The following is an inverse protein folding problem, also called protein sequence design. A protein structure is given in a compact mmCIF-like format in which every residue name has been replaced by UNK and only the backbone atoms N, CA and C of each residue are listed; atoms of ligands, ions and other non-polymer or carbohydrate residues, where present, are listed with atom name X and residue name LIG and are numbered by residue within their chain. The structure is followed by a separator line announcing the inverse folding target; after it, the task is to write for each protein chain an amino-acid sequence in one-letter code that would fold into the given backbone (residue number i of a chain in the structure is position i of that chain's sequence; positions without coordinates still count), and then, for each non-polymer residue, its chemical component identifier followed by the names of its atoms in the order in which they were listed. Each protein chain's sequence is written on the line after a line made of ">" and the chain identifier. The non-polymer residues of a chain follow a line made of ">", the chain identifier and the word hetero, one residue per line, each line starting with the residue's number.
data_IF_454208483613
#
_entry.id   IF_454208483613
#
_cell.length_a   1.000
_cell.length_b   1.000
_cell.length_c   1.000
_cell.angle_alpha   90.00
_cell.angle_beta   90.00
_cell.angle_gamma   90.00
#
_symmetry.space_group_name_H-M   'P 1'
#
loop_
_entity.id
_entity.type
_entity.pdbx_description
1 polymer ?
#
# COMPACT_ATOMS: atom_id res chain seq x y z
N UNK A 1 -6.50 12.07 20.41
CA UNK A 1 -7.58 11.20 20.76
C UNK A 1 -7.11 9.83 20.08
N UNK A 2 -6.68 8.64 20.89
CA UNK A 2 -6.44 7.56 19.94
C UNK A 2 -8.00 6.76 19.53
N UNK A 3 -8.23 6.95 18.37
CA UNK A 3 -9.61 6.33 17.89
C UNK A 3 -9.25 5.45 17.71
N UNK A 4 -10.04 4.11 18.59
CA UNK A 4 -9.71 2.93 18.50
C UNK A 4 -9.92 2.55 16.92
N UNK A 5 -9.38 0.98 17.09
CA UNK A 5 -9.04 0.45 15.46
C UNK A 5 -10.47 -0.16 15.55
N UNK A 6 -11.48 -0.01 16.24
CA UNK A 6 -12.77 -0.76 16.32
C UNK A 6 -13.74 0.55 15.31
N UNK A 7 -13.03 1.72 15.24
CA UNK A 7 -13.97 2.87 14.24
C UNK A 7 -13.59 3.16 13.04
N UNK A 8 -12.27 2.69 12.47
CA UNK A 8 -11.58 2.36 11.12
C UNK A 8 -12.84 1.22 10.41
N UNK A 9 -13.11 2.39 8.99
CA UNK A 9 -13.76 1.55 8.15
C UNK A 9 -12.75 0.38 7.35
N UNK A 10 -13.05 -0.91 6.81
CA UNK A 10 -12.97 -1.72 6.30
C UNK A 10 -11.71 -1.48 5.39
N UNK A 11 -11.65 -0.90 4.48
CA UNK A 11 -10.81 -0.34 3.88
C UNK A 11 -9.36 0.65 4.33
N UNK A 12 -9.95 1.28 5.31
CA UNK A 12 -8.39 1.80 6.15
C UNK A 12 -7.99 0.82 7.37
N UNK A 13 -8.50 -0.22 7.66
CA UNK A 13 -8.23 -1.73 8.40
C UNK A 13 -7.14 -2.16 7.49
N UNK A 14 -8.09 -2.01 5.88
CA UNK A 14 -7.13 -2.91 5.45
C UNK A 14 -5.66 -2.42 4.79
N UNK A 15 -5.44 -1.10 4.35
CA UNK A 15 -4.45 -0.13 4.47
C UNK A 15 -3.59 0.17 5.56
N UNK A 16 -3.99 -0.15 6.97
CA UNK A 16 -2.94 -0.61 8.06
C UNK A 16 -2.81 -1.80 8.33
N UNK A 17 -3.58 -2.95 7.82
CA UNK A 17 -2.38 -3.81 7.96
C UNK A 17 -1.46 -4.09 7.02
N UNK A 18 -1.90 -3.63 5.41
CA UNK A 18 -0.82 -3.41 4.74
C UNK A 18 0.23 -2.79 4.91
N UNK A 19 0.29 -1.66 5.45
CA UNK A 19 1.49 -0.66 6.04
C UNK A 19 2.26 -1.90 6.98
N UNK A 20 1.37 -2.31 7.88
CA UNK A 20 2.34 -3.20 9.09
C UNK A 20 2.62 -4.39 8.40
N UNK A 21 2.08 -4.97 7.59
CA UNK A 21 2.75 -6.17 6.64
C UNK A 21 4.15 -5.65 6.08
N UNK A 22 4.61 -4.43 5.48
CA UNK A 22 5.32 -3.80 4.65
C UNK A 22 6.56 -3.09 5.58
N UNK A 23 5.90 -3.42 6.39
CA UNK A 23 7.38 -2.87 7.12
C UNK A 23 7.75 -4.09 7.80
N UNK A 24 7.00 -4.77 8.39
CA UNK A 24 7.62 -6.27 9.08
C UNK A 24 8.16 -6.82 7.87
N UNK A 25 7.98 -6.98 6.41
CA UNK A 25 8.63 -7.49 4.78
C UNK A 25 10.12 -6.70 4.91
N UNK A 26 10.33 -5.16 5.07
CA UNK A 26 11.19 -4.72 5.38
C UNK A 26 12.62 -5.05 6.01
N UNK A 27 11.73 -5.22 7.33
CA UNK A 27 12.73 -5.86 8.18
C UNK A 27 13.50 -7.00 7.84
N UNK A 28 12.75 -7.87 7.02
CA UNK A 28 13.10 -9.30 6.59
C UNK A 28 14.33 -8.93 5.21
N UNK A 29 13.78 -8.05 4.98
CA UNK A 29 14.92 -7.49 3.84
C UNK A 29 16.14 -6.98 4.32
N UNK A 30 16.09 -6.23 5.34
CA UNK A 30 17.14 -5.91 6.29
C UNK A 30 18.04 -6.76 6.63
N UNK A 31 17.49 -7.97 7.16
CA UNK A 31 18.13 -9.32 7.67
C UNK A 31 18.18 -10.12 6.42
N UNK A 32 18.34 -9.96 5.34
CA UNK A 32 18.45 -10.36 4.12
C UNK A 32 20.17 -9.19 3.23
N UNK A 33 20.40 -8.70 4.07
CA UNK A 33 21.37 -7.35 3.62
C UNK A 33 21.04 -7.51 2.08
N UNK A 34 19.79 -6.82 2.07
CA UNK A 34 19.17 -6.17 0.90
C UNK A 34 18.33 -4.71 1.56
N UNK A 35 19.69 -3.46 1.81
CA UNK A 35 19.06 -2.12 2.92
C UNK A 35 18.52 -1.02 1.85
N UNK A 36 18.91 -1.14 0.71
CA UNK A 36 17.68 -0.43 -0.52
C UNK A 36 16.20 -0.74 -0.58
N UNK A 37 15.49 -2.28 -1.03
CA UNK A 37 14.66 -3.05 -0.60
C UNK A 37 14.01 -2.21 0.95
N UNK A 38 14.58 -3.07 1.68
CA UNK A 38 14.57 -2.50 3.23
C UNK A 38 13.93 -1.08 3.30
N UNK A 39 14.71 -0.27 3.26
CA UNK A 39 14.14 1.26 2.86
C UNK A 39 12.72 1.49 2.12
N UNK A 40 12.65 0.92 1.32
CA UNK A 40 11.76 0.95 0.03
C UNK A 40 10.79 0.80 0.85
N UNK A 41 10.32 -0.83 1.56
CA UNK A 41 9.10 -1.26 1.99
C UNK A 41 8.97 -0.53 3.27
N UNK A 42 9.74 -0.47 4.17
CA UNK A 42 9.47 0.76 5.37
C UNK A 42 8.67 1.94 5.56
N UNK A 43 9.33 2.85 4.11
CA UNK A 43 8.86 3.71 4.06
C UNK A 43 7.46 3.57 3.18
N UNK A 44 7.23 2.49 2.31
CA UNK A 44 6.08 2.64 1.82
C UNK A 44 4.88 2.07 3.25
N UNK A 45 5.35 1.16 3.41
CA UNK A 45 4.49 0.81 4.77
C UNK A 45 4.10 1.89 6.03
N UNK A 46 4.79 2.88 5.92
CA UNK A 46 4.56 3.62 7.32
C UNK A 46 3.98 5.16 6.53
N UNK A 47 4.11 5.02 5.63
CA UNK A 47 3.19 6.02 4.72
C UNK A 47 1.88 5.33 4.70
N UNK A 48 1.31 3.71 3.73
CA UNK A 48 0.36 3.63 3.86
C UNK A 48 -0.33 3.61 5.20
N UNK A 49 0.33 2.95 6.38
CA UNK A 49 -0.33 3.25 7.66
C UNK A 49 -0.42 4.32 8.36
N UNK A 50 -0.17 5.58 8.13
CA UNK A 50 -0.24 6.89 8.65
C UNK A 50 -1.17 7.04 7.64
N UNK A 51 -1.54 6.73 6.02
CA UNK A 51 -2.53 7.43 5.43
C UNK A 51 -3.80 6.80 5.98
N UNK A 52 -4.07 5.83 6.46
CA UNK A 52 -5.24 4.83 6.60
C UNK A 52 -5.78 5.43 7.41
N UNK A 53 -5.23 6.62 8.38
CA UNK A 53 -6.13 8.13 9.33
C UNK A 53 -7.44 8.41 8.75
N UNK A 54 -7.32 8.90 7.60
CA UNK A 54 -8.27 9.43 6.54
C UNK A 54 -8.27 8.79 5.22
N UNK A 55 -9.69 8.13 4.97
CA UNK A 55 -10.43 7.96 3.72
C UNK A 55 -9.80 8.33 2.57
N UNK A 56 -9.56 9.65 2.63
CA UNK A 56 -9.28 10.45 1.46
C UNK A 56 -7.63 10.47 0.92
N UNK A 57 -7.16 10.35 2.47
CA UNK A 57 -5.65 9.97 2.28
C UNK A 57 -5.26 8.93 1.90
N UNK A 58 -5.51 7.77 2.31
CA UNK A 58 -5.69 6.41 1.92
C UNK A 58 -5.95 5.63 0.48
N UNK A 59 -7.20 6.99 0.18
CA UNK A 59 -7.48 6.81 -1.36
C UNK A 59 -6.17 7.32 -2.38
N UNK A 60 -5.71 8.49 -2.00
CA UNK A 60 -4.97 9.03 -2.53
C UNK A 60 -3.12 8.37 -2.75
N UNK A 61 -2.80 8.19 -1.68
CA UNK A 61 -1.62 7.16 -1.38
C UNK A 61 -1.96 5.98 -2.19
N UNK A 62 -2.95 5.18 -1.54
CA UNK A 62 -3.07 3.83 -2.23
C UNK A 62 -2.85 3.55 -3.73
N UNK A 63 -3.77 5.04 -4.34
CA UNK A 63 -3.10 5.10 -6.23
C UNK A 63 -1.80 5.67 -6.49
N UNK A 64 -1.45 6.28 -5.58
CA UNK A 64 0.03 6.48 -6.30
C UNK A 64 0.71 5.60 -5.66
N UNK A 65 0.83 4.88 -4.71
CA UNK A 65 1.57 3.49 -4.58
C UNK A 65 1.32 2.46 -5.24
N UNK A 66 0.03 2.34 -5.56
CA UNK A 66 -0.53 1.21 -7.04
C UNK A 66 -0.01 1.52 -8.11
N UNK A 67 0.18 2.48 -8.71
CA UNK A 67 1.15 3.53 -9.76
C UNK A 67 2.30 2.60 -9.28
N UNK A 68 3.44 3.18 -8.59
CA UNK A 68 4.73 3.16 -8.23
C UNK A 68 4.91 1.83 -8.21
N UNK A 69 4.09 0.67 -7.49
CA UNK A 69 4.11 -0.78 -7.38
C UNK A 69 4.43 -1.38 -8.76
N UNK A 70 2.85 -0.86 -9.35
CA UNK A 70 3.02 -1.61 -10.90
C UNK A 70 4.23 -1.25 -11.63
N UNK A 71 4.33 -0.02 -11.72
CA UNK A 71 5.33 0.44 -12.62
C UNK A 71 6.46 -0.49 -12.27
N UNK A 72 7.04 -0.34 -11.07
CA UNK A 72 8.58 -0.90 -10.25
C UNK A 72 8.33 -2.56 -10.76
N UNK A 73 7.55 -2.92 -10.58
CA UNK A 73 7.33 -4.35 -10.60
C UNK A 73 7.42 -4.58 -12.48
N UNK A 74 6.61 -3.91 -13.53
CA UNK A 74 7.15 -4.32 -14.93
C UNK A 74 8.16 -3.95 -15.56
N UNK A 75 8.53 -3.09 -14.83
CA UNK A 75 10.65 -2.60 -15.04
C UNK A 75 11.44 -3.67 -14.62
N UNK A 76 10.96 -4.33 -13.09
CA UNK A 76 11.79 -5.63 -12.05
C UNK A 76 11.65 -6.98 -13.21
N UNK A 77 10.40 -7.21 -14.15
CA UNK A 77 10.35 -8.06 -14.83
C UNK A 77 10.48 -8.24 -16.15
N UNK A 78 10.85 -6.68 -17.27
CA UNK A 78 11.32 -6.67 -17.85
C UNK A 78 12.71 -6.35 -18.84
N UNK A 79 13.76 -6.22 -17.59
CA UNK A 79 14.92 -6.35 -17.71
C UNK A 79 15.75 -6.94 -16.68
N UNK A 80 15.45 -8.22 -16.51
CA UNK A 80 16.12 -9.22 -15.91
C UNK A 80 18.00 -8.45 -15.42
N UNK A 81 18.42 -8.41 -13.70
CA UNK A 81 19.78 -7.67 -13.60
C UNK A 81 19.42 -6.15 -13.77
N UNK A 82 18.41 -5.91 -13.91
CA UNK A 82 18.40 -4.12 -14.46
C UNK A 82 18.18 -3.65 -12.87
N UNK A 83 18.45 -2.36 -12.64
CA UNK A 83 18.39 -1.86 -11.44
C UNK A 83 16.83 -1.81 -10.56
N UNK A 84 15.36 -2.15 -11.41
CA UNK A 84 14.19 -2.63 -10.79
C UNK A 84 14.47 -3.89 -10.81
N UNK A 85 14.95 -4.96 -10.83
CA UNK A 85 14.87 -6.35 -10.81
C UNK A 85 15.51 -6.71 -9.43
N UNK A 86 14.42 -7.00 -8.74
CA UNK A 86 14.42 -7.29 -7.17
C UNK A 86 14.36 -8.90 -7.03
N UNK A 87 14.76 -9.75 -8.34
CA UNK A 87 14.18 -11.44 -8.60
C UNK A 87 13.04 -11.54 -8.42
N UNK A 88 12.61 -13.03 -8.55
CA UNK A 88 11.57 -13.57 -8.78
C UNK A 88 10.57 -13.12 -7.49
N UNK A 89 10.83 -13.76 -6.35
CA UNK A 89 10.10 -13.30 -5.15
C UNK A 89 9.78 -11.47 -5.25
N UNK A 90 11.05 -10.87 -5.19
CA UNK A 90 11.06 -9.02 -4.92
C UNK A 90 9.46 -9.06 -5.73
N UNK A 91 9.94 -9.04 -7.20
CA UNK A 91 8.87 -8.56 -8.43
C UNK A 91 7.41 -9.36 -7.62
N UNK A 92 7.48 -10.49 -7.58
CA UNK A 92 6.20 -10.96 -6.93
C UNK A 92 5.65 -10.30 -6.00
N UNK A 93 6.87 -9.91 -4.78
CA UNK A 93 5.98 -8.84 -3.68
C UNK A 93 5.65 -7.53 -4.35
N UNK A 94 6.09 -7.02 -4.86
CA UNK A 94 5.73 -5.57 -6.01
C UNK A 94 4.30 -5.77 -6.71
N UNK A 95 4.32 -6.70 -7.55
CA UNK A 95 3.20 -6.73 -8.08
C UNK A 95 1.52 -7.11 -6.73
N UNK A 96 2.22 -7.67 -5.78
CA UNK A 96 0.79 -7.89 -4.71
C UNK A 96 0.51 -6.53 -4.29
N UNK A 97 1.75 -6.06 -3.97
CA UNK A 97 1.16 -4.43 -2.66
C UNK A 97 0.85 -3.78 -4.05
N UNK A 98 1.52 -3.38 -5.17
CA UNK A 98 0.32 -2.73 -6.47
C UNK A 98 -1.06 -2.99 -6.44
N UNK A 99 -1.22 -4.14 -6.62
CA UNK A 99 -2.66 -4.46 -6.06
C UNK A 99 -3.32 -4.50 -5.30
N UNK A 100 -2.93 -4.37 -4.04
CA UNK A 100 -3.78 -4.41 -2.65
C UNK A 100 -3.41 -2.90 -2.64
N UNK A 101 -2.56 -2.17 -3.12
CA UNK A 101 -2.78 -0.77 -2.84
C UNK A 101 -3.84 0.17 -3.80
N UNK A 102 -4.16 -0.43 -5.11
CA UNK A 102 -5.37 -0.02 -6.17
C UNK A 102 -6.49 -0.46 -5.51
N UNK A 103 -6.33 -1.57 -4.80
CA UNK A 103 -7.96 -2.48 -4.26
C UNK A 103 -8.72 -1.58 -3.20
N UNK A 104 -7.36 -1.25 -1.95
CA UNK A 104 -7.31 -0.05 -0.50
C UNK A 104 -8.10 1.62 -1.72
N UNK A 105 -7.03 2.00 -2.44
CA UNK A 105 -7.45 3.04 -3.01
C UNK A 105 -9.82 3.17 -3.92
N UNK A 106 -9.34 2.14 -4.67
CA UNK A 106 -11.08 1.28 -5.12
C UNK A 106 -12.05 1.17 -4.12
N UNK A 107 -11.86 0.66 -2.97
CA UNK A 107 -12.58 0.82 -1.98
C UNK A 107 -12.95 2.11 -0.99
N UNK A 108 -12.16 2.51 -0.65
CA UNK A 108 -11.57 4.07 -0.27
C UNK A 108 -12.66 5.19 -0.97
N UNK A 109 -12.84 5.17 -2.44
CA UNK A 109 -13.63 5.47 -3.59
C UNK A 109 -14.53 5.26 -3.33
N UNK A 110 -15.20 3.93 -3.13
CA UNK A 110 -16.25 3.38 -3.65
C UNK A 110 -17.51 3.63 -1.77
N UNK A 111 -16.47 4.09 -0.74
CA UNK A 111 -17.08 4.29 0.63
C UNK A 111 -17.59 5.99 0.61
N UNK A 112 -16.47 6.71 0.20
CA UNK A 112 -16.71 8.33 -0.40
C UNK A 112 -18.10 7.99 -1.12
N UNK A 113 -17.93 7.60 -1.82
CA UNK A 113 -19.49 7.71 -2.90
C UNK A 113 -20.40 7.95 -2.20
N UNK A 114 -20.56 6.54 -1.61
CA UNK A 114 -21.56 5.41 -0.64
C UNK A 114 -21.92 6.79 0.21
N UNK A 115 -21.25 7.25 1.08
CA UNK A 115 -21.76 8.14 2.04
C UNK A 115 -22.48 9.39 1.35
N UNK A 116 -21.94 9.74 -0.01
CA UNK A 116 -22.24 11.13 -0.43
C UNK A 116 -23.72 10.94 -0.45
N UNK A 117 -23.90 9.76 -1.26
CA UNK A 117 -25.58 9.07 -2.25
C UNK A 117 -26.12 9.42 -0.43
N UNK A 118 -25.94 8.82 0.60
CA UNK A 118 -26.69 8.78 1.65
C UNK A 118 -26.72 10.07 2.28
N UNK A 119 -26.09 11.11 2.00
CA UNK A 119 -26.29 12.66 2.62
C UNK A 119 -27.01 13.00 1.46
N UNK A 120 -26.83 13.18 0.06
CA UNK A 120 -28.24 13.69 -0.75
C UNK A 120 -29.36 12.93 -0.71
N UNK A 121 -29.59 11.61 -0.25
CA UNK A 121 -31.07 11.14 -0.01
C UNK A 121 -31.46 11.45 1.63
N UNK A 122 -31.02 12.31 2.09
CA UNK A 122 -31.63 12.83 3.17
C UNK A 122 -32.19 14.28 3.61
#
# INVERSE_FOLDING_TARGET
>A
MVTGLAKLSWPQRTALSLGVLLVAWGLVDFARAEPRLGVLHVVTGAVIGAAAVRTRVARLVGSLMGVVFLVVFAFGVGEPGGAMDAGFVGNAVHLLIGFASVAVAESCAWCEQRARRIADSR
#
